data_IF_189092834990
#
_entry.id   IF_189092834990
#
_cell.length_a   1.000
_cell.length_b   1.000
_cell.length_c   1.000
_cell.angle_alpha   90.00
_cell.angle_beta   90.00
_cell.angle_gamma   90.00
#
_symmetry.space_group_name_H-M   'P 1'
#
loop_
_entity.id
_entity.type
_entity.pdbx_description
1 polymer ?
#
# COMPACT_ATOMS: atom_id res chain seq x y z
N UNK A 1 -22.25 -13.75 32.53
CA UNK A 1 -22.90 -14.04 31.29
C UNK A 1 -22.37 -13.15 30.57
N UNK A 2 -21.97 -13.24 29.29
CA UNK A 2 -21.72 -12.15 28.30
C UNK A 2 -22.85 -12.82 26.99
N UNK A 3 -23.14 -11.46 26.87
CA UNK A 3 -24.06 -11.75 25.38
C UNK A 3 -23.58 -12.10 24.03
N UNK A 4 -23.96 -13.30 23.35
CA UNK A 4 -23.63 -13.27 22.36
C UNK A 4 -23.50 -12.09 21.79
N UNK A 5 -22.20 -11.66 21.06
CA UNK A 5 -22.00 -10.11 19.89
C UNK A 5 -21.57 -10.84 18.46
N UNK A 6 -22.44 -10.22 17.22
CA UNK A 6 -22.42 -10.88 15.92
C UNK A 6 -21.48 -11.27 15.10
N UNK A 7 -21.40 -12.01 14.37
CA UNK A 7 -20.09 -12.80 13.58
C UNK A 7 -18.64 -11.89 12.87
N UNK A 8 -17.76 -12.65 12.98
CA UNK A 8 -16.83 -12.81 12.10
C UNK A 8 -16.37 -11.38 11.54
N UNK A 9 -15.55 -10.52 12.55
CA UNK A 9 -14.41 -9.65 12.59
C UNK A 9 -13.29 -10.16 14.34
N UNK A 10 -12.19 -10.32 13.00
CA UNK A 10 -11.01 -10.54 13.89
C UNK A 10 -10.23 -9.36 14.08
N UNK A 11 -9.98 -9.14 15.50
CA UNK A 11 -9.48 -7.59 15.59
C UNK A 11 -8.16 -8.13 16.29
N UNK A 12 -7.01 -7.46 16.00
CA UNK A 12 -5.10 -7.92 16.35
C UNK A 12 -4.66 -6.86 16.69
N UNK A 13 -4.00 -7.34 17.96
CA UNK A 13 -2.79 -5.65 18.09
C UNK A 13 -1.52 -5.73 18.81
N UNK A 14 -0.39 -5.84 17.99
CA UNK A 14 0.69 -6.61 17.98
C UNK A 14 1.92 -5.42 18.51
N UNK A 15 2.42 -5.71 19.45
CA UNK A 15 3.24 -4.74 20.19
C UNK A 15 4.58 -5.24 20.36
N UNK A 16 5.44 -4.51 19.69
CA UNK A 16 7.40 -4.43 20.29
C UNK A 16 7.45 -5.58 19.73
N UNK A 17 7.36 -6.09 18.52
CA UNK A 17 7.46 -7.24 17.92
C UNK A 17 8.14 -7.95 17.02
N UNK A 18 8.88 -8.77 16.65
CA UNK A 18 9.56 -9.40 15.36
C UNK A 18 9.02 -10.81 15.60
N UNK A 19 8.69 -11.05 14.34
CA UNK A 19 7.87 -12.11 13.85
C UNK A 19 8.17 -12.39 11.83
N UNK A 20 8.66 -13.96 12.20
CA UNK A 20 7.82 -14.09 10.61
C UNK A 20 6.87 -14.98 10.53
N UNK A 21 6.06 -14.47 9.29
CA UNK A 21 4.78 -15.37 9.53
C UNK A 21 4.42 -16.01 8.46
N UNK A 22 3.77 -17.08 8.19
CA UNK A 22 3.88 -17.59 6.91
C UNK A 22 2.30 -18.18 7.04
N UNK A 23 1.18 -17.38 5.87
CA UNK A 23 -0.04 -17.52 6.09
C UNK A 23 -0.59 -17.65 4.65
N UNK A 24 -1.33 -18.82 4.63
CA UNK A 24 -1.98 -18.52 3.07
C UNK A 24 -3.24 -17.76 3.06
N UNK A 25 -3.93 -17.44 4.04
CA UNK A 25 -4.54 -16.26 3.64
C UNK A 25 -5.35 -15.44 4.91
N UNK A 26 -5.01 -14.44 4.85
CA UNK A 26 -5.82 -13.32 6.15
C UNK A 26 -6.90 -12.49 5.62
N UNK A 27 -8.13 -12.83 6.43
CA UNK A 27 -9.55 -12.95 5.79
C UNK A 27 -10.30 -12.17 7.27
N UNK A 28 -10.97 -10.73 6.56
CA UNK A 28 -12.18 -10.31 7.64
C UNK A 28 -10.91 -9.59 8.77
N UNK A 29 -10.02 -9.01 8.74
CA UNK A 29 -8.99 -8.70 9.30
C UNK A 29 -8.51 -7.09 9.86
N UNK A 30 -8.72 -6.64 10.93
CA UNK A 30 -8.54 -5.62 12.14
C UNK A 30 -7.38 -5.80 12.37
N UNK A 31 -6.17 -5.54 12.17
CA UNK A 31 -4.87 -5.60 13.19
C UNK A 31 -4.04 -4.35 12.49
N UNK A 32 -3.07 -4.57 14.11
CA UNK A 32 -2.50 -3.15 14.37
C UNK A 32 -1.03 -3.79 14.60
N UNK A 33 -0.82 -2.81 14.16
CA UNK A 33 1.04 -3.15 14.38
C UNK A 33 1.91 -1.84 14.75
N UNK A 34 2.47 -2.41 16.26
CA UNK A 34 2.88 -0.82 16.81
C UNK A 34 4.38 -1.82 17.11
N UNK A 35 5.63 -1.02 16.23
CA UNK A 35 7.02 -1.17 16.99
C UNK A 35 7.02 -2.27 16.39
N UNK A 36 6.92 -2.64 15.21
CA UNK A 36 7.29 -3.99 14.87
C UNK A 36 8.37 -4.15 13.80
N UNK A 37 9.05 -4.88 13.95
CA UNK A 37 9.82 -5.68 12.56
C UNK A 37 9.53 -6.72 12.14
N UNK A 38 9.15 -7.12 10.66
CA UNK A 38 8.37 -8.10 10.13
C UNK A 38 8.63 -8.62 9.32
N UNK A 39 8.80 -9.92 8.70
CA UNK A 39 8.66 -10.35 7.56
C UNK A 39 7.44 -11.32 7.32
N UNK A 40 6.38 -11.20 6.56
CA UNK A 40 5.20 -11.71 6.00
C UNK A 40 5.56 -12.24 4.61
N UNK A 41 4.87 -13.56 4.78
CA UNK A 41 5.27 -14.37 2.96
C UNK A 41 2.99 -14.82 3.36
N UNK A 42 2.23 -14.06 2.75
CA UNK A 42 1.15 -14.22 2.51
C UNK A 42 0.04 -14.25 0.88
N UNK A 43 -0.52 -15.78 0.55
CA UNK A 43 -0.72 -15.61 -0.93
C UNK A 43 -1.77 -14.73 -1.06
N UNK A 44 -2.88 -14.46 -0.05
CA UNK A 44 -3.93 -13.95 -0.32
C UNK A 44 -4.10 -13.17 0.97
N UNK A 45 -4.44 -11.40 0.85
CA UNK A 45 -5.04 -10.54 1.90
C UNK A 45 -6.48 -10.19 1.58
N UNK A 46 -7.75 -10.33 1.98
CA UNK A 46 -8.78 -9.60 1.79
C UNK A 46 -9.58 -9.34 2.46
N UNK A 47 -10.55 -8.38 2.12
CA UNK A 47 -11.09 -7.54 3.77
C UNK A 47 -10.43 -7.16 4.87
N UNK A 48 -9.30 -6.55 4.68
CA UNK A 48 -8.58 -6.65 5.60
C UNK A 48 -8.23 -4.86 5.91
N UNK A 49 -8.54 -4.96 7.37
CA UNK A 49 -7.81 -3.27 7.65
C UNK A 49 -6.45 -3.18 8.69
N UNK A 50 -5.38 -2.71 7.74
CA UNK A 50 -4.46 -2.96 8.68
C UNK A 50 -3.97 -1.39 9.08
N UNK A 51 -2.86 -1.22 10.18
CA UNK A 51 -2.62 -0.39 10.68
C UNK A 51 -0.97 -0.61 11.23
N UNK A 52 -0.26 0.19 10.65
CA UNK A 52 0.56 -0.11 11.00
C UNK A 52 1.93 1.31 11.71
N UNK A 53 2.28 0.99 12.29
CA UNK A 53 2.96 2.60 13.26
C UNK A 53 4.00 2.01 13.74
N UNK A 54 4.95 2.41 13.51
CA UNK A 54 6.66 3.17 13.36
C UNK A 54 7.56 1.33 13.40
N UNK A 55 6.73 0.73 12.25
CA UNK A 55 7.20 -0.73 11.64
C UNK A 55 8.62 -0.80 10.67
N UNK A 56 8.73 -1.57 10.50
CA UNK A 56 10.53 -2.43 9.54
C UNK A 56 9.75 -3.22 8.55
N UNK A 57 9.44 -3.53 7.02
CA UNK A 57 8.59 -4.79 6.90
C UNK A 57 8.82 -5.19 5.76
N UNK A 58 9.23 -6.39 5.81
CA UNK A 58 9.08 -7.18 3.99
C UNK A 58 8.01 -7.83 4.23
N UNK A 59 6.87 -7.21 3.23
CA UNK A 59 6.29 -8.66 3.13
C UNK A 59 6.07 -8.83 1.65
N UNK A 60 5.82 -9.82 1.64
CA UNK A 60 5.86 -10.84 0.09
C UNK A 60 4.23 -11.57 -0.32
N UNK A 61 3.64 -11.06 -1.10
CA UNK A 61 2.23 -10.72 -0.98
C UNK A 61 1.39 -11.76 -2.46
N UNK A 62 0.91 -12.42 -2.46
CA UNK A 62 0.11 -12.99 -4.22
C UNK A 62 -0.48 -11.67 -4.64
N UNK A 63 -1.95 -11.64 -3.56
CA UNK A 63 -3.39 -10.98 -3.91
C UNK A 63 -3.47 -10.22 -2.81
N UNK A 64 -3.76 -8.62 -2.72
CA UNK A 64 -4.71 -7.24 -1.85
C UNK A 64 -5.29 -6.89 -2.37
N UNK A 65 -6.66 -7.92 -1.97
CA UNK A 65 -7.85 -7.33 -2.22
C UNK A 65 -8.66 -6.77 -0.87
N UNK A 66 -9.85 -5.57 -1.97
CA UNK A 66 -10.53 -5.07 -0.77
C UNK A 66 -10.05 -4.66 0.86
N UNK A 67 -8.60 -4.09 0.54
CA UNK A 67 -8.02 -3.64 1.87
C UNK A 67 -7.76 -2.12 1.85
N UNK A 68 -7.66 -2.25 3.00
CA UNK A 68 -7.69 -0.52 4.17
C UNK A 68 -6.87 -0.46 4.70
N UNK A 69 -5.31 -0.02 4.41
CA UNK A 69 -3.96 -0.16 4.85
C UNK A 69 -3.33 1.36 5.45
N UNK A 70 -3.07 1.63 6.28
CA UNK A 70 -2.83 2.67 7.10
C UNK A 70 -0.95 2.44 7.41
N UNK A 71 -0.22 2.98 6.89
CA UNK A 71 1.46 2.98 7.43
C UNK A 71 1.73 4.39 7.96
N UNK A 72 2.44 4.90 9.48
CA UNK A 72 2.65 6.03 9.92
C UNK A 72 4.11 5.69 10.38
N UNK A 73 4.85 6.26 9.58
CA UNK A 73 6.94 6.24 10.27
C UNK A 73 7.26 5.11 10.46
N UNK A 74 6.67 4.40 8.58
CA UNK A 74 7.44 3.29 8.51
C UNK A 74 8.47 2.97 7.24
N UNK A 75 9.15 2.09 7.59
CA UNK A 75 10.02 1.37 6.38
C UNK A 75 9.99 0.19 5.72
N UNK A 76 9.34 0.11 4.37
CA UNK A 76 8.84 -1.16 3.90
C UNK A 76 9.34 -1.70 2.51
N UNK A 77 9.64 -3.18 2.43
CA UNK A 77 9.43 -3.58 1.32
C UNK A 77 7.55 -4.35 1.00
N UNK A 78 7.31 -4.08 -0.30
CA UNK A 78 6.37 -4.35 -0.72
C UNK A 78 6.55 -5.05 -1.86
N UNK A 79 6.00 -6.59 -2.32
CA UNK A 79 6.19 -7.18 -3.47
C UNK A 79 4.72 -7.44 -3.28
N UNK A 80 3.78 -7.30 -4.19
CA UNK A 80 2.35 -7.69 -4.29
C UNK A 80 2.58 -8.59 -5.58
N UNK A 81 1.77 -9.21 -5.91
CA UNK A 81 1.35 -9.52 -7.47
C UNK A 81 0.07 -8.70 -8.12
N UNK A 82 -0.97 -8.67 -7.34
CA UNK A 82 -2.04 -7.51 -7.34
C UNK A 82 -2.58 -6.94 -6.54
N UNK A 83 -2.65 -6.06 -6.79
CA UNK A 83 -3.65 -4.42 -5.70
C UNK A 83 -4.84 -4.54 -6.43
N UNK A 84 -6.07 -5.13 -5.59
CA UNK A 84 -7.42 -4.70 -5.90
C UNK A 84 -8.18 -3.93 -4.55
N UNK A 85 -8.93 -2.67 -5.49
CA UNK A 85 -10.13 -2.49 -4.88
C UNK A 85 -9.32 -1.97 -3.29
N UNK A 86 -8.21 -1.28 -3.18
CA UNK A 86 -7.96 -1.17 -2.16
C UNK A 86 -7.27 0.27 -1.64
N UNK A 87 -7.45 1.10 -0.59
CA UNK A 87 -7.50 2.01 -0.32
C UNK A 87 -5.63 2.49 0.77
N UNK A 88 -4.87 2.70 0.64
CA UNK A 88 -3.56 3.06 1.01
C UNK A 88 -3.23 4.48 1.79
N UNK A 89 -2.30 4.57 2.80
CA UNK A 89 -2.34 5.65 3.19
C UNK A 89 -0.78 5.41 3.78
N UNK A 90 -0.04 6.45 3.64
CA UNK A 90 1.15 6.32 3.93
C UNK A 90 1.71 7.40 4.91
N UNK A 91 2.02 8.11 5.92
CA UNK A 91 2.55 9.04 6.15
C UNK A 91 4.10 8.30 7.04
N UNK A 92 4.95 9.83 6.07
CA UNK A 92 6.56 9.81 6.90
C UNK A 92 7.20 8.54 6.78
N UNK A 93 6.64 8.07 5.39
CA UNK A 93 7.48 6.41 5.22
C UNK A 93 8.72 6.30 4.43
N UNK A 94 9.57 5.60 4.31
CA UNK A 94 9.79 5.25 3.17
C UNK A 94 10.40 3.99 2.80
N UNK A 95 9.39 3.43 1.26
CA UNK A 95 9.57 2.20 0.42
C UNK A 95 9.46 2.25 -0.52
N UNK A 96 9.53 0.76 -0.87
CA UNK A 96 9.04 0.31 -2.16
C UNK A 96 8.10 -0.87 -2.18
N UNK A 97 7.51 -0.52 -3.18
CA UNK A 97 6.42 -1.25 -3.77
C UNK A 97 6.63 -1.56 -5.43
N UNK A 98 6.69 -2.87 -5.35
CA UNK A 98 6.78 -4.11 -6.78
C UNK A 98 5.24 -4.77 -6.67
N UNK A 99 4.74 -5.08 -7.89
CA UNK A 99 3.58 -5.14 -7.99
C UNK A 99 3.26 -5.25 -9.57
N UNK A 100 2.71 -6.34 -9.94
CA UNK A 100 1.97 -7.06 -11.12
C UNK A 100 0.92 -5.50 -11.79
N UNK A 101 0.14 -5.60 -10.65
CA UNK A 101 -1.28 -4.59 -11.73
C UNK A 101 -1.65 -4.52 -9.96
N UNK A 102 -1.50 -2.83 -10.32
CA UNK A 102 -3.01 -2.23 -9.60
C UNK A 102 -4.08 -1.55 -9.97
N UNK A 103 -5.03 -2.18 -10.01
CA UNK A 103 -6.77 -1.73 -10.31
C UNK A 103 -7.84 -1.61 -8.97
N UNK A 104 -8.08 -0.28 -9.64
CA UNK A 104 -9.02 0.59 -8.88
C UNK A 104 -8.73 0.93 -7.64
N UNK A 105 -7.44 1.55 -7.53
CA UNK A 105 -6.80 1.71 -6.11
C UNK A 105 -6.48 3.17 -5.64
N UNK A 106 -6.59 3.37 -4.64
CA UNK A 106 -7.01 5.00 -4.05
C UNK A 106 -5.34 4.94 -3.27
N UNK A 107 -4.18 5.42 -3.47
CA UNK A 107 -2.90 5.54 -2.66
C UNK A 107 -2.68 6.62 -2.32
N UNK A 108 -2.57 7.18 -1.18
CA UNK A 108 -2.15 8.16 -1.29
C UNK A 108 -0.52 8.76 0.46
N UNK A 109 0.70 9.23 -0.71
CA UNK A 109 1.55 9.44 0.30
C UNK A 109 1.90 11.04 0.79
N UNK A 110 2.44 11.25 1.95
CA UNK A 110 2.36 11.87 2.57
C UNK A 110 3.85 12.30 3.61
N UNK A 111 4.60 13.03 2.98
CA UNK A 111 5.80 13.00 3.40
C UNK A 111 7.01 12.00 3.24
N UNK A 112 7.01 11.55 2.20
CA UNK A 112 7.76 9.91 1.93
C UNK A 112 8.19 9.94 0.97
N UNK A 113 9.37 9.13 0.89
CA UNK A 113 10.74 8.39 -0.09
C UNK A 113 10.28 7.15 -0.69
N UNK A 114 9.73 7.27 -2.05
CA UNK A 114 8.87 5.86 -2.21
C UNK A 114 9.48 5.70 -3.81
N UNK A 115 9.62 4.38 -4.06
CA UNK A 115 9.56 3.39 -5.14
C UNK A 115 8.34 2.93 -5.58
N UNK A 116 7.66 3.25 -6.58
CA UNK A 116 6.76 2.01 -7.18
C UNK A 116 6.77 2.24 -8.44
N UNK A 117 6.77 0.55 -8.10
CA UNK A 117 7.59 -0.10 -9.98
C UNK A 117 5.84 -1.32 -10.03
N UNK A 118 5.20 -0.91 -10.75
CA UNK A 118 3.81 -1.84 -11.42
C UNK A 118 4.32 -2.32 -13.01
N UNK A 119 3.59 -3.30 -13.11
CA UNK A 119 3.59 -3.49 -14.73
C UNK A 119 1.96 -2.52 -15.44
N UNK A 120 0.89 -2.74 -14.84
CA UNK A 120 -0.06 -2.26 -14.90
C UNK A 120 -0.89 -1.24 -13.50
N UNK A 121 -1.08 0.12 -13.91
CA UNK A 121 -1.65 0.58 -13.09
C UNK A 121 -3.61 1.45 -14.20
N UNK A 122 -4.56 0.91 -13.45
CA UNK A 122 -5.64 0.98 -13.79
C UNK A 122 -6.76 1.19 -13.20
N UNK A 123 -7.46 2.70 -13.40
CA UNK A 123 -7.93 3.28 -12.89
C UNK A 123 -8.27 3.56 -11.27
N UNK A 124 -6.84 3.60 -11.48
CA UNK A 124 -5.97 4.05 -9.68
C UNK A 124 -6.30 5.71 -9.95
N UNK A 125 -6.14 6.39 -8.67
CA UNK A 125 -6.03 7.68 -8.35
C UNK A 125 -4.95 7.71 -6.95
N UNK A 126 -3.98 7.79 -7.14
CA UNK A 126 -2.35 8.46 -6.69
C UNK A 126 -2.31 9.46 -6.25
N UNK A 127 -2.12 10.05 -5.54
CA UNK A 127 -1.53 11.41 -4.48
C UNK A 127 -0.28 11.75 -4.27
N UNK A 128 0.59 12.48 -4.07
CA UNK A 128 1.68 12.55 -3.33
C UNK A 128 1.86 13.91 -2.82
N UNK A 129 2.50 13.93 -1.33
CA UNK A 129 1.98 15.55 -1.39
C UNK A 129 3.84 15.62 -0.15
N UNK A 130 4.68 16.14 -0.65
CA UNK A 130 5.91 16.92 -0.16
C UNK A 130 6.78 15.62 -0.13
N UNK A 131 6.47 15.05 -1.27
CA UNK A 131 7.80 13.35 -1.45
C UNK A 131 8.62 13.88 -2.34
N UNK A 132 9.58 12.48 -2.36
CA UNK A 132 10.20 11.91 -3.49
C UNK A 132 10.20 10.61 -3.59
N UNK A 133 9.61 10.74 -4.76
CA UNK A 133 9.10 9.47 -5.36
C UNK A 133 9.84 9.12 -7.45
N UNK A 134 9.49 7.57 -7.33
CA UNK A 134 9.67 7.21 -8.79
C UNK A 134 8.71 6.27 -8.74
N UNK A 135 8.04 6.39 -9.95
CA UNK A 135 6.98 5.64 -10.39
C UNK A 135 7.19 5.13 -11.35
N UNK A 136 7.24 4.16 -11.81
CA UNK A 136 7.41 2.84 -12.74
C UNK A 136 6.42 2.46 -13.59
N UNK A 137 5.73 2.38 -14.59
CA UNK A 137 5.04 1.63 -15.00
C UNK A 137 5.22 1.34 -16.64
N UNK A 138 4.88 -0.05 -16.89
CA UNK A 138 4.72 -0.30 -18.53
C UNK A 138 3.63 0.50 -18.98
N UNK A 139 2.31 0.38 -18.61
CA UNK A 139 1.15 1.00 -18.99
C UNK A 139 0.26 1.97 -17.62
N UNK A 140 -0.55 2.87 -17.86
CA UNK A 140 -1.08 3.93 -17.01
C UNK A 140 -2.37 3.53 -17.86
N UNK A 141 -3.47 3.52 -17.31
CA UNK A 141 -5.06 3.71 -18.15
C UNK A 141 -5.89 4.08 -17.44
N UNK A 142 -6.35 5.37 -17.19
CA UNK A 142 -7.31 5.98 -16.55
C UNK A 142 -7.16 6.28 -15.41
N UNK A 143 -6.37 6.39 -14.85
CA UNK A 143 -5.85 6.60 -13.82
C UNK A 143 -5.30 8.18 -13.53
N UNK A 144 -5.69 8.77 -12.20
CA UNK A 144 -5.40 10.27 -11.71
C UNK A 144 -4.07 9.96 -10.75
N UNK A 145 -2.82 10.70 -11.26
CA UNK A 145 -1.44 10.93 -10.55
C UNK A 145 -1.67 12.27 -10.20
N UNK A 146 -1.51 12.67 -8.73
CA UNK A 146 -1.36 14.03 -8.52
C UNK A 146 -0.14 14.58 -7.48
N UNK A 147 0.78 15.16 -7.79
CA UNK A 147 2.05 15.67 -7.07
C UNK A 147 1.59 16.89 -6.34
N UNK A 148 2.09 17.11 -5.46
CA UNK A 148 1.93 18.15 -4.64
C UNK A 148 3.46 18.19 -3.73
N UNK A 149 4.24 19.64 -4.45
CA UNK A 149 5.43 20.03 -4.00
C UNK A 149 6.50 18.84 -3.21
N UNK A 150 6.51 18.10 -4.76
CA UNK A 150 7.44 16.77 -4.62
C UNK A 150 8.48 17.03 -5.70
N UNK A 151 9.73 16.09 -5.72
CA UNK A 151 10.10 16.01 -6.50
C UNK A 151 9.96 14.29 -7.77
N UNK A 152 10.07 14.37 -8.39
CA UNK A 152 9.27 12.99 -9.21
C UNK A 152 10.20 12.55 -10.44
N UNK A 153 10.22 11.79 -10.24
CA UNK A 153 10.59 10.44 -11.87
C UNK A 153 9.01 9.58 -12.17
N UNK A 154 8.87 9.89 -13.64
CA UNK A 154 7.39 9.16 -14.08
C UNK A 154 7.88 8.20 -15.21
N UNK A 155 8.08 6.97 -15.20
CA UNK A 155 8.68 6.31 -16.75
C UNK A 155 7.38 5.32 -16.52
N UNK A 156 6.67 5.65 -17.87
CA UNK A 156 5.48 5.18 -18.51
C UNK A 156 5.76 4.91 -19.53
N UNK A 157 5.99 3.36 -20.04
CA UNK A 157 5.81 2.84 -21.87
C UNK A 157 4.58 3.65 -22.40
N UNK A 158 3.10 3.30 -22.00
CA UNK A 158 2.03 3.86 -22.51
C UNK A 158 1.20 4.39 -21.31
N UNK A 159 0.91 5.81 -21.64
CA UNK A 159 -0.34 6.58 -20.53
C UNK A 159 -1.45 7.18 -21.59
N UNK A 160 -2.78 6.39 -21.27
CA UNK A 160 -3.84 6.62 -21.89
C UNK A 160 -4.75 6.46 -21.13
N UNK A 161 -5.77 7.51 -21.14
CA UNK A 161 -6.84 8.19 -20.54
C UNK A 161 -6.65 8.93 -19.17
N UNK A 162 -5.14 8.79 -18.88
CA UNK A 162 -4.56 9.85 -17.25
C UNK A 162 -4.20 10.77 -17.20
N UNK A 163 -4.71 11.90 -16.12
CA UNK A 163 -4.78 12.25 -15.45
C UNK A 163 -3.11 12.87 -14.77
N UNK A 164 -2.18 13.11 -15.16
CA UNK A 164 -1.18 13.62 -14.35
C UNK A 164 -0.80 15.30 -14.14
N UNK A 165 -1.12 15.60 -12.90
CA UNK A 165 -0.65 16.75 -12.50
C UNK A 165 0.43 17.47 -11.41
N UNK A 166 1.19 18.17 -11.31
CA UNK A 166 2.25 18.35 -11.28
C UNK A 166 1.83 20.32 -10.59
N UNK A 167 1.78 20.25 -9.14
CA UNK A 167 1.89 21.73 -8.07
C UNK A 167 3.16 21.80 -7.44
N UNK A 168 4.11 23.06 -8.08
CA UNK A 168 4.99 23.11 -7.02
C UNK A 168 6.39 22.57 -7.25
N UNK A 169 6.35 21.21 -7.79
CA UNK A 169 6.91 20.35 -8.00
C UNK A 169 8.34 20.68 -8.56
N UNK A 170 9.75 20.21 -8.52
CA UNK A 170 10.99 20.38 -9.27
C UNK A 170 11.37 18.83 -9.95
#
# INVERSE_FOLDING_TARGET
MISPAPANAISFCYLACHQILNANNILDANICYIACHKILNVDDILNASVCYLTCHQILNIDDILDASVFYLACHQILNADDFLDASVCYLACHQILNTDDILDASICYLACDQILNADDILDANICYLMCHQILNADDILNASVCYLACHQILNADVILDANICYLACQ
#
